data_IF_204241830477
#
_entry.id   IF_204241830477
#
_cell.length_a   1.000
_cell.length_b   1.000
_cell.length_c   1.000
_cell.angle_alpha   90.00
_cell.angle_beta   90.00
_cell.angle_gamma   90.00
#
_symmetry.space_group_name_H-M   'P 1'
#
loop_
_entity.id
_entity.type
_entity.pdbx_description
1 polymer ?
#
# COMPACT_ATOMS: atom_id res chain seq x y z
N UNK A 1 -3.87 -35.00 -4.90
CA UNK A 1 -4.13 -35.41 -2.95
C UNK A 1 -3.16 -34.57 -2.13
N UNK A 2 -2.23 -33.65 -2.88
CA UNK A 2 -1.20 -33.06 -2.11
C UNK A 2 -1.78 -31.14 -1.49
N UNK A 3 -2.90 -30.84 -2.30
CA UNK A 3 -3.45 -29.73 -1.85
C UNK A 3 -3.68 -29.79 -0.39
N UNK A 4 -4.66 -30.27 -0.22
CA UNK A 4 -5.52 -30.59 1.63
C UNK A 4 -4.46 -30.01 3.16
N UNK A 5 -3.66 -30.72 2.85
CA UNK A 5 -2.55 -30.29 3.66
C UNK A 5 -2.15 -28.34 3.13
N UNK A 6 -1.81 -28.14 2.36
CA UNK A 6 -1.19 -27.07 2.40
C UNK A 6 -2.15 -25.77 2.51
N UNK A 7 -3.74 -26.02 1.65
CA UNK A 7 -4.64 -25.42 2.24
C UNK A 7 -5.56 -24.79 3.64
N UNK A 8 -5.08 -26.20 4.48
CA UNK A 8 -5.17 -26.07 6.22
C UNK A 8 -3.97 -25.27 6.27
N UNK A 9 -2.80 -25.33 6.06
CA UNK A 9 -1.95 -24.39 6.91
C UNK A 9 -2.02 -23.02 6.28
N UNK A 10 -2.62 -22.62 5.16
CA UNK A 10 -3.10 -21.58 4.74
C UNK A 10 -4.27 -20.90 5.52
N UNK A 11 -5.12 -22.11 5.74
CA UNK A 11 -6.64 -21.49 6.36
C UNK A 11 -6.04 -21.07 7.92
N UNK A 12 -5.34 -22.01 8.55
CA UNK A 12 -4.71 -22.08 9.79
C UNK A 12 -3.78 -20.34 10.37
N UNK A 13 -3.52 -20.05 9.10
CA UNK A 13 -2.55 -18.94 9.11
C UNK A 13 -3.31 -17.72 9.08
N UNK A 14 -4.09 -17.42 8.10
CA UNK A 14 -4.89 -16.83 8.07
C UNK A 14 -6.15 -16.17 9.08
N UNK A 15 -6.78 -17.31 9.82
CA UNK A 15 -7.52 -17.44 11.18
C UNK A 15 -6.47 -16.61 11.95
N UNK A 16 -5.84 -17.09 12.40
CA UNK A 16 -4.49 -16.54 13.47
C UNK A 16 -3.43 -15.40 13.10
N UNK A 17 -3.52 -14.34 11.56
CA UNK A 17 -2.81 -13.50 11.03
C UNK A 17 -2.58 -12.57 12.36
N UNK A 18 -3.52 -12.36 13.29
CA UNK A 18 -3.46 -11.23 14.37
C UNK A 18 -2.10 -11.70 15.12
N UNK A 19 -2.19 -12.97 15.37
CA UNK A 19 -0.58 -13.24 16.06
C UNK A 19 0.15 -13.68 14.68
N UNK A 20 0.49 -13.77 14.16
CA UNK A 20 1.34 -14.31 13.26
C UNK A 20 1.92 -13.16 13.00
N UNK A 21 1.57 -12.10 12.36
CA UNK A 21 2.05 -10.93 12.19
C UNK A 21 2.90 -9.95 13.00
N UNK A 22 2.53 -9.81 14.27
CA UNK A 22 3.40 -9.22 15.38
C UNK A 22 4.76 -10.39 15.56
N UNK A 23 4.12 -11.40 15.42
CA UNK A 23 5.33 -12.45 15.80
C UNK A 23 6.38 -12.46 14.77
N UNK A 24 5.62 -12.53 13.27
CA UNK A 24 6.74 -12.00 11.95
C UNK A 24 7.18 -10.94 12.32
N UNK A 25 7.14 -9.66 13.07
CA UNK A 25 8.26 -8.42 12.86
C UNK A 25 8.99 -8.85 14.28
N UNK A 26 8.78 -9.58 15.48
CA UNK A 26 9.30 -9.66 16.59
C UNK A 26 10.27 -10.72 16.14
N UNK A 27 10.19 -11.81 15.40
CA UNK A 27 11.32 -12.53 15.02
C UNK A 27 12.37 -11.89 13.45
N UNK A 28 11.94 -11.01 12.85
CA UNK A 28 12.21 -10.00 12.19
C UNK A 28 13.22 -9.55 13.11
N UNK A 29 13.32 -8.91 14.09
CA UNK A 29 13.81 -8.08 14.76
C UNK A 29 15.08 -9.21 15.39
N UNK A 30 14.81 -10.54 15.37
CA UNK A 30 15.67 -11.32 16.18
C UNK A 30 16.95 -11.81 14.59
N UNK A 31 16.24 -11.61 13.78
CA UNK A 31 17.34 -12.08 12.57
C UNK A 31 18.39 -10.75 12.63
N UNK A 32 19.73 -11.16 12.34
CA UNK A 32 20.62 -10.31 11.95
C UNK A 32 20.46 -9.93 10.71
N UNK A 33 20.92 -8.71 10.14
CA UNK A 33 20.82 -7.99 8.97
C UNK A 33 21.26 -8.14 8.18
N UNK A 34 20.31 -9.23 7.43
CA UNK A 34 21.59 -10.31 6.43
C UNK A 34 20.91 -10.14 4.91
N UNK A 35 21.91 -9.07 4.60
CA UNK A 35 21.95 -8.03 3.44
C UNK A 35 21.73 -8.88 1.95
N UNK A 36 21.71 -10.47 2.16
CA UNK A 36 21.49 -11.37 0.90
C UNK A 36 20.25 -11.90 0.30
N UNK A 37 19.19 -12.40 1.25
CA UNK A 37 18.49 -12.82 1.23
C UNK A 37 16.82 -11.82 0.80
N UNK A 38 16.76 -11.03 1.75
CA UNK A 38 15.19 -10.40 1.86
C UNK A 38 15.29 -9.44 0.67
N UNK A 39 16.49 -8.31 0.58
CA UNK A 39 16.32 -7.19 -0.27
C UNK A 39 16.31 -7.83 -1.63
N UNK A 40 16.90 -8.56 -2.58
CA UNK A 40 16.29 -8.95 -3.68
C UNK A 40 15.07 -9.69 -3.53
N UNK A 41 14.63 -10.20 -2.88
CA UNK A 41 13.03 -10.99 -2.95
C UNK A 41 11.72 -10.01 -2.28
N UNK A 42 12.28 -8.65 -2.05
CA UNK A 42 11.55 -7.82 -1.21
C UNK A 42 10.29 -7.32 -2.74
N UNK A 43 10.83 -7.08 -3.73
CA UNK A 43 9.99 -6.48 -4.95
C UNK A 43 9.21 -7.39 -4.97
N UNK A 44 9.47 -8.93 -5.04
CA UNK A 44 9.11 -9.65 -5.74
C UNK A 44 7.74 -10.31 -4.60
N UNK A 45 7.83 -10.27 -3.66
CA UNK A 45 7.13 -10.56 -2.62
C UNK A 45 5.83 -9.45 -2.54
N UNK A 46 6.70 -8.06 -2.77
CA UNK A 46 5.36 -6.88 -2.67
C UNK A 46 4.71 -7.33 -4.46
N UNK A 47 5.20 -7.47 -5.33
CA UNK A 47 4.27 -7.89 -6.09
C UNK A 47 3.12 -9.01 -6.29
N UNK A 48 3.82 -9.96 -5.55
CA UNK A 48 2.90 -10.87 -5.18
C UNK A 48 1.84 -10.81 -4.02
N UNK A 49 2.28 -10.02 -3.07
CA UNK A 49 0.92 -9.29 -2.64
C UNK A 49 0.09 -8.40 -3.03
N UNK A 50 0.91 -7.65 -4.05
CA UNK A 50 -0.21 -6.89 -4.87
C UNK A 50 -1.06 -7.56 -5.74
N UNK A 51 -0.74 -8.16 -6.27
CA UNK A 51 -1.19 -9.30 -7.21
C UNK A 51 -2.31 -9.86 -6.40
N UNK A 52 -2.07 -10.47 -5.51
CA UNK A 52 -2.99 -11.03 -4.56
C UNK A 52 -4.13 -10.75 -4.14
N UNK A 53 -4.08 -8.88 -3.34
CA UNK A 53 -5.12 -8.04 -3.39
C UNK A 53 -5.95 -7.42 -4.45
N UNK A 54 -5.89 -7.93 -5.69
CA UNK A 54 -6.10 -7.58 -7.08
C UNK A 54 -6.67 -8.49 -7.23
N UNK A 55 -6.65 -9.79 -7.24
CA UNK A 55 -7.69 -10.95 -7.33
C UNK A 55 -8.63 -10.77 -6.72
N UNK A 56 -8.31 -10.44 -5.19
CA UNK A 56 -9.82 -9.96 -4.27
C UNK A 56 -10.65 -8.85 -4.94
N UNK A 57 -10.50 -8.29 -5.76
CA UNK A 57 -10.86 -7.24 -6.63
C UNK A 57 -12.21 -7.30 -7.55
N UNK A 58 -13.32 -7.39 -7.01
CA UNK A 58 -14.47 -7.26 -7.76
C UNK A 58 -14.41 -6.38 -9.60
N UNK A 59 -13.80 -6.82 -10.40
CA UNK A 59 -13.58 -6.78 -11.68
C UNK A 59 -15.28 -5.82 -12.19
N UNK A 60 -16.16 -6.83 -11.97
CA UNK A 60 -17.51 -6.43 -12.32
C UNK A 60 -18.00 -5.00 -11.61
N UNK A 61 -17.41 -5.18 -10.01
CA UNK A 61 -18.03 -4.03 -9.37
C UNK A 61 -17.28 -2.55 -9.93
N UNK A 62 -15.83 -2.64 -10.48
CA UNK A 62 -15.00 -1.72 -11.02
C UNK A 62 -15.63 -1.26 -12.51
N UNK A 63 -16.38 -2.13 -13.23
CA UNK A 63 -16.61 -1.82 -14.58
C UNK A 63 -18.55 -1.47 -14.59
N UNK A 64 -19.01 -1.60 -13.38
CA UNK A 64 -20.40 -1.06 -13.09
C UNK A 64 -20.00 0.11 -12.23
N UNK A 65 -19.00 0.36 -11.74
CA UNK A 65 -18.25 2.07 -11.28
C UNK A 65 -18.61 3.05 -12.46
N UNK A 66 -17.70 2.35 -13.66
CA UNK A 66 -17.38 3.19 -14.83
C UNK A 66 -18.49 3.82 -15.49
N UNK A 67 -19.81 2.91 -15.17
CA UNK A 67 -20.83 3.28 -15.61
C UNK A 67 -21.66 4.56 -15.10
N UNK A 68 -20.88 5.04 -14.51
CA UNK A 68 -21.82 6.02 -13.78
C UNK A 68 -20.55 6.93 -13.36
N UNK A 69 -20.39 8.38 -14.07
CA UNK A 69 -18.96 8.83 -14.17
C UNK A 69 -19.13 10.14 -13.21
N UNK A 70 -20.28 10.50 -12.70
CA UNK A 70 -20.53 11.40 -11.27
C UNK A 70 -19.59 10.80 -10.06
N UNK A 71 -19.94 9.71 -9.85
CA UNK A 71 -19.37 8.84 -9.01
C UNK A 71 -17.86 8.48 -9.02
N UNK A 72 -17.39 8.33 -10.09
CA UNK A 72 -16.24 7.85 -10.33
C UNK A 72 -15.35 9.41 -10.65
N UNK A 73 -15.73 10.56 -10.76
CA UNK A 73 -14.94 12.25 -10.46
C UNK A 73 -14.96 12.18 -9.27
N UNK A 74 -15.69 11.92 -8.39
CA UNK A 74 -15.68 12.22 -6.75
C UNK A 74 -14.81 11.31 -6.17
N UNK A 75 -15.16 10.09 -6.50
CA UNK A 75 -14.19 9.30 -5.85
C UNK A 75 -12.98 8.92 -6.17
N UNK A 76 -12.22 9.18 -7.08
CA UNK A 76 -11.15 10.15 -7.80
C UNK A 76 -10.39 11.05 -7.21
N UNK A 77 -11.36 12.32 -7.59
CA UNK A 77 -10.93 13.44 -5.92
C UNK A 77 -10.89 13.10 -4.76
N UNK A 78 -11.44 12.20 -3.71
CA UNK A 78 -11.14 11.77 -2.51
C UNK A 78 -9.78 10.95 -2.59
N UNK A 79 -9.56 10.05 -3.36
CA UNK A 79 -8.68 9.17 -3.46
C UNK A 79 -7.11 10.15 -3.92
N UNK A 80 -7.39 11.15 -4.64
CA UNK A 80 -6.10 12.16 -5.20
C UNK A 80 -6.03 12.60 -3.73
N UNK A 81 -7.35 13.54 -3.61
CA UNK A 81 -7.14 14.62 -2.01
C UNK A 81 -6.47 13.72 -1.10
N UNK A 82 -6.66 12.40 -1.04
CA UNK A 82 -6.21 11.47 0.45
C UNK A 82 -4.74 11.39 -0.22
N UNK A 83 -4.10 10.87 -1.35
CA UNK A 83 -2.87 11.30 -1.20
C UNK A 83 -1.85 11.96 -1.21
N UNK A 84 -2.54 13.50 -1.64
CA UNK A 84 -1.64 14.46 -1.76
C UNK A 84 -2.03 15.21 -0.30
N UNK A 85 -2.77 14.67 0.54
CA UNK A 85 -3.45 15.98 1.90
C UNK A 85 -2.45 15.01 2.92
N UNK A 86 -2.74 13.93 2.56
CA UNK A 86 -2.15 13.02 3.71
C UNK A 86 -0.45 12.96 4.03
N UNK A 87 0.12 13.10 2.72
CA UNK A 87 1.94 13.00 3.13
C UNK A 87 2.14 14.59 3.48
N UNK A 88 1.43 15.62 3.23
CA UNK A 88 1.79 16.69 3.27
C UNK A 88 1.74 17.32 5.05
N UNK A 89 0.00 16.83 5.51
CA UNK A 89 -0.20 16.83 6.77
C UNK A 89 0.50 15.62 8.04
N UNK A 90 1.02 15.04 7.93
CA UNK A 90 1.89 14.05 8.03
C UNK A 90 3.75 14.59 8.24
N UNK A 91 3.89 15.07 7.27
CA UNK A 91 5.23 15.92 7.51
C UNK A 91 5.34 16.69 7.78
N UNK A 92 4.35 18.03 7.50
CA UNK A 92 4.60 18.62 8.84
C UNK A 92 3.86 19.43 10.35
N UNK A 93 2.93 18.44 10.69
CA UNK A 93 3.18 17.62 12.07
C UNK A 93 3.90 17.22 12.49
N UNK A 94 4.55 16.08 11.57
CA UNK A 94 6.18 15.55 12.29
C UNK A 94 6.96 16.64 12.31
N UNK A 95 7.14 17.72 11.36
CA UNK A 95 8.45 18.50 11.62
C UNK A 95 8.07 19.75 12.77
N UNK A 96 6.32 19.77 12.96
CA UNK A 96 6.27 20.67 14.14
C UNK A 96 6.03 20.17 15.75
N UNK A 97 6.30 18.92 15.40
CA UNK A 97 6.95 18.17 16.54
C UNK A 97 8.10 18.25 16.89
N UNK A 98 9.02 18.77 16.36
CA UNK A 98 10.55 18.42 16.16
C UNK A 98 11.01 16.79 16.08
N UNK A 99 10.60 16.01 15.07
CA UNK A 99 10.98 14.94 14.82
C UNK A 99 12.32 15.13 13.94
N UNK A 100 13.19 13.73 14.17
CA UNK A 100 14.57 14.16 14.00
C UNK A 100 14.70 13.87 12.15
N UNK A 101 15.32 14.33 11.52
CA UNK A 101 16.19 14.27 10.14
C UNK A 101 15.75 12.98 10.04
N UNK A 102 16.57 12.33 10.26
CA UNK A 102 15.98 10.54 9.72
C UNK A 102 14.92 9.66 10.27
N UNK A 103 13.73 10.60 10.97
CA UNK A 103 13.05 9.99 11.08
C UNK A 103 11.35 10.38 10.04
N UNK A 104 11.55 11.51 9.82
CA UNK A 104 10.96 12.43 8.72
C UNK A 104 10.86 11.80 7.67
N UNK A 105 12.01 11.45 6.61
CA UNK A 105 11.90 10.05 5.32
C UNK A 105 11.05 9.05 5.89
N UNK A 106 11.20 8.45 6.85
CA UNK A 106 10.46 7.17 6.85
C UNK A 106 8.89 7.27 7.24
N UNK A 107 8.65 8.45 7.76
CA UNK A 107 6.80 8.80 8.08
C UNK A 107 6.32 9.27 6.50
N UNK A 108 7.41 10.37 5.94
CA UNK A 108 6.73 10.33 4.25
C UNK A 108 6.63 9.44 3.57
N UNK A 109 7.70 8.58 3.25
CA UNK A 109 7.34 7.58 2.45
C UNK A 109 6.17 6.38 2.86
N UNK A 110 6.10 6.57 4.16
CA UNK A 110 4.85 5.69 4.41
C UNK A 110 3.41 6.54 4.47
N UNK A 111 3.06 7.71 4.73
CA UNK A 111 2.50 8.50 4.52
C UNK A 111 1.45 8.17 2.74
N UNK A 112 2.82 8.44 1.67
CA UNK A 112 2.62 8.33 0.67
C UNK A 112 2.11 6.97 0.00
N UNK A 113 2.79 5.95 0.89
CA UNK A 113 1.88 4.68 0.63
C UNK A 113 0.34 5.12 0.71
N UNK A 114 -0.31 4.03 -0.83
CA UNK A 114 -1.75 3.84 -0.95
C UNK A 114 -2.04 3.12 0.14
N UNK A 115 -3.36 3.15 0.68
CA UNK A 115 -3.91 2.40 1.58
C UNK A 115 -3.80 0.66 0.81
N UNK A 116 -3.85 -0.23 1.90
CA UNK A 116 -3.47 -1.61 1.02
C UNK A 116 -5.08 -1.97 1.26
N UNK A 117 -5.40 -3.56 0.34
CA UNK A 117 -6.49 -3.69 0.66
C UNK A 117 -6.90 -4.41 1.93
N UNK A 118 -6.70 -4.37 3.19
CA UNK A 118 -6.75 -5.08 4.89
C UNK A 118 -7.74 -3.72 5.09
N UNK A 119 -7.64 -2.45 4.72
CA UNK A 119 -8.36 -1.39 5.10
C UNK A 119 -9.95 -1.67 4.57
N UNK A 120 -10.38 -1.93 3.52
CA UNK A 120 -11.57 -2.31 2.80
C UNK A 120 -12.22 -3.08 4.16
N UNK A 121 -12.04 -4.04 4.69
CA UNK A 121 -12.05 -5.03 5.96
C UNK A 121 -12.90 -4.27 6.62
N UNK A 122 -11.33 -3.29 7.09
CA UNK A 122 -11.67 -1.97 8.28
C UNK A 122 -12.91 -1.34 8.65
N UNK A 123 -13.44 -0.82 7.11
CA UNK A 123 -14.23 -0.09 6.38
C UNK A 123 -15.47 -0.56 6.84
N UNK A 124 -15.43 -1.80 6.70
CA UNK A 124 -16.43 -2.58 6.62
C UNK A 124 -17.02 -3.03 7.95
N UNK A 125 -15.92 -3.32 8.84
CA UNK A 125 -16.34 -3.25 10.36
C UNK A 125 -16.62 -2.23 11.08
N UNK A 126 -16.09 -1.15 10.34
CA UNK A 126 -17.04 0.19 11.14
C UNK A 126 -18.04 0.91 10.98
N UNK A 127 -19.13 -0.16 9.85
CA UNK A 127 -20.05 -0.18 9.49
C UNK A 127 -19.95 0.78 7.81
N UNK A 128 -19.11 0.84 7.14
CA UNK A 128 -18.69 1.70 5.97
C UNK A 128 -19.54 0.69 4.94
N UNK A 129 -19.67 1.12 3.69
CA UNK A 129 -20.15 0.18 2.49
C UNK A 129 -18.45 -0.49 1.76
N UNK A 130 -18.66 -1.70 1.85
CA UNK A 130 -17.41 -2.30 1.13
C UNK A 130 -17.12 -2.16 -0.47
N UNK A 131 -18.19 -1.41 -1.45
CA UNK A 131 -17.76 -0.80 -2.57
C UNK A 131 -17.17 0.38 -2.85
N UNK A 132 -17.89 1.17 -2.17
CA UNK A 132 -16.73 2.67 -2.09
C UNK A 132 -15.28 2.42 -1.11
N UNK A 133 -15.23 1.35 -0.49
CA UNK A 133 -14.07 1.18 0.28
C UNK A 133 -13.33 0.55 -1.00
N UNK A 134 -13.47 -0.06 -1.21
CA UNK A 134 -12.94 -0.90 -2.60
C UNK A 134 -12.84 -0.04 -3.88
N UNK A 135 -13.50 0.66 -3.97
CA UNK A 135 -13.07 1.79 -5.44
C UNK A 135 -12.47 2.73 -4.86
N UNK A 136 -11.67 2.73 -3.77
CA UNK A 136 -11.02 3.82 -2.95
C UNK A 136 -9.72 3.79 -2.91
N UNK A 137 -9.62 2.30 -2.41
CA UNK A 137 -8.39 1.33 -2.46
C UNK A 137 -7.52 0.86 -3.53
N UNK A 138 -8.52 1.00 -5.08
CA UNK A 138 -8.35 0.57 -6.04
C UNK A 138 -8.03 1.93 -6.83
N UNK A 139 -8.17 3.70 -6.49
CA UNK A 139 -7.91 4.49 -7.27
C UNK A 139 -6.97 4.80 -7.10
N UNK A 140 -6.67 4.57 -5.71
CA UNK A 140 -5.16 5.15 -4.74
C UNK A 140 -4.05 4.60 -5.59
N UNK A 141 -4.40 3.12 -5.56
CA UNK A 141 -3.08 2.03 -6.04
C UNK A 141 -2.65 2.64 -7.26
N UNK A 142 -3.91 2.83 -8.20
CA UNK A 142 -3.87 3.32 -9.51
C UNK A 142 -2.95 4.26 -9.59
N UNK A 143 -3.01 5.10 -8.91
CA UNK A 143 -2.90 7.02 -8.71
C UNK A 143 -1.12 6.98 -8.04
N UNK A 144 -1.16 6.23 -6.84
CA UNK A 144 -0.02 5.73 -6.14
C UNK A 144 1.56 6.01 -6.98
N UNK A 145 1.82 5.44 -8.21
CA UNK A 145 3.37 5.63 -8.52
C UNK A 145 2.86 6.99 -9.54
N UNK A 146 2.30 7.97 -9.85
CA UNK A 146 2.07 9.20 -10.28
C UNK A 146 2.27 10.32 -9.07
N UNK A 147 1.43 9.57 -7.73
CA UNK A 147 1.30 11.14 -6.72
C UNK A 147 2.54 10.56 -6.02
N UNK A 148 3.07 9.83 -5.31
CA UNK A 148 3.94 9.45 -4.82
C UNK A 148 5.50 9.85 -4.69
N UNK A 149 5.89 9.32 -5.88
CA UNK A 149 7.23 9.50 -5.80
C UNK A 149 7.38 11.14 -5.99
N UNK A 150 6.42 11.71 -6.75
CA UNK A 150 6.58 13.19 -6.81
C UNK A 150 6.31 13.90 -5.41
N UNK A 151 5.55 13.43 -4.73
CA UNK A 151 5.12 14.59 -3.52
C UNK A 151 6.28 13.68 -2.40
N UNK A 152 7.14 12.85 -2.35
CA UNK A 152 8.05 12.54 -1.49
C UNK A 152 9.44 13.34 -2.13
N UNK A 153 9.67 13.51 -3.41
CA UNK A 153 10.52 14.33 -3.88
C UNK A 153 10.45 15.69 -3.45
N UNK A 154 9.45 16.39 -3.67
CA UNK A 154 8.61 17.54 -3.21
C UNK A 154 8.71 17.66 -1.40
N UNK A 155 8.28 16.98 -0.99
CA UNK A 155 8.36 17.55 0.68
C UNK A 155 9.82 16.87 1.11
N UNK A 156 10.73 15.83 0.48
CA UNK A 156 11.95 15.63 1.13
C UNK A 156 12.91 15.93 0.68
N UNK A 157 13.21 16.74 -0.82
CA UNK A 157 14.00 17.19 -1.67
C UNK A 157 15.18 16.62 -1.73
N UNK A 158 16.45 17.07 -1.71
CA UNK A 158 17.87 16.10 -1.65
C UNK A 158 17.94 15.19 -0.71
N UNK A 159 16.96 14.98 0.31
CA UNK A 159 16.83 13.62 1.17
C UNK A 159 16.49 12.28 0.44
N UNK A 160 15.91 12.19 -0.88
CA UNK A 160 15.66 11.33 -1.89
C UNK A 160 16.48 10.70 -2.79
N UNK A 161 16.84 9.56 -2.22
CA UNK A 161 18.31 8.80 -2.80
C UNK A 161 17.37 8.00 -3.83
N UNK A 162 16.74 8.44 -4.64
CA UNK A 162 16.25 7.89 -6.04
C UNK A 162 15.48 8.49 -6.91
N UNK A 163 15.63 9.17 -7.92
CA UNK A 163 14.73 9.91 -9.08
C UNK A 163 13.70 9.50 -9.02
N UNK A 164 12.64 10.49 -8.72
CA UNK A 164 11.04 10.15 -8.87
C UNK A 164 10.44 9.44 -9.65
N UNK A 165 11.10 9.82 -11.23
CA UNK A 165 10.94 8.85 -12.16
C UNK A 165 11.45 7.75 -12.25
N UNK A 166 12.53 6.77 -11.77
CA UNK A 166 13.09 6.08 -11.23
C UNK A 166 12.28 5.11 -10.56
N UNK A 167 11.48 5.72 -9.13
CA UNK A 167 10.54 5.66 -8.42
C UNK A 167 9.46 5.12 -9.02
N UNK A 168 8.69 6.10 -10.04
CA UNK A 168 7.57 5.98 -10.72
C UNK A 168 7.42 4.89 -11.41
N UNK A 169 8.75 4.36 -12.43
CA UNK A 169 8.41 3.23 -12.69
C UNK A 169 9.34 1.95 -12.08
N UNK A 170 9.58 1.84 -11.09
CA UNK A 170 9.78 0.86 -9.98
C UNK A 170 8.29 0.57 -9.39
N UNK A 171 7.75 1.33 -9.49
CA UNK A 171 6.32 1.10 -8.52
C UNK A 171 5.15 0.65 -9.30
N UNK A 172 5.59 1.20 -10.66
CA UNK A 172 5.05 0.94 -12.25
C UNK A 172 4.94 -0.81 -12.38
N UNK A 173 6.78 -0.86 -12.37
CA UNK A 173 6.36 -2.34 -12.65
C UNK A 173 6.38 -2.87 -11.56
N UNK A 174 6.07 -3.27 -9.82
CA UNK A 174 5.81 -4.14 -8.76
C UNK A 174 4.38 -4.10 -9.14
N UNK A 175 3.82 -2.99 -9.21
CA UNK A 175 2.33 -2.85 -9.21
C UNK A 175 1.67 -3.69 -10.96
N UNK A 176 2.39 -2.98 -12.02
CA UNK A 176 2.15 -3.80 -13.26
C UNK A 176 2.77 -4.89 -13.36
N UNK A 177 3.76 -5.64 -12.52
CA UNK A 177 3.79 -6.73 -12.63
C UNK A 177 3.01 -7.72 -11.60
N UNK A 178 1.98 -7.38 -10.77
CA UNK A 178 0.85 -7.41 -10.30
C UNK A 178 -0.62 -7.85 -10.91
N UNK A 179 -0.48 -7.13 -12.63
CA UNK A 179 -1.41 -6.91 -13.16
C UNK A 179 -1.74 -8.15 -14.34
#
# INVERSE_FOLDING_TARGET
>A
MIFHPFLWILAVSGRHARILLPLGVVLALLLPSSDGFFKPAAPFILAVLAGAALVRLDIGAVLKAALKPQRLLRNFAISLGLLLVAPVLFFTLAKSFGLSHHLLPLITWYAVAPPVGTTIWMCVFLGFTAPIAMEIVLLTNLLAPFTGPFIGEYLLGAAVPVSSAMLCLRLGTILGGGF
#
